data_IF_997474385986
#
_entry.id   IF_997474385986
#
_cell.length_a   1.000
_cell.length_b   1.000
_cell.length_c   1.000
_cell.angle_alpha   90.00
_cell.angle_beta   90.00
_cell.angle_gamma   90.00
#
_symmetry.space_group_name_H-M   'P 1'
#
loop_
_entity.id
_entity.type
_entity.pdbx_description
1 polymer ?
#
# COMPACT_ATOMS: atom_id res chain seq x y z
N UNK A 1 -6.09 0.26 -18.93
CA UNK A 1 -6.39 -0.72 -19.56
C UNK A 1 -6.36 -2.11 -19.38
N UNK A 2 -5.97 -2.61 -18.31
CA UNK A 2 -6.35 -3.99 -17.82
C UNK A 2 -7.66 -4.24 -16.95
N UNK A 3 -8.05 -3.27 -15.82
CA UNK A 3 -9.39 -3.59 -15.17
C UNK A 3 -10.33 -3.41 -16.02
N UNK A 4 -10.54 -2.16 -16.80
CA UNK A 4 -12.20 -2.15 -17.58
C UNK A 4 -12.34 -3.04 -18.29
N UNK A 5 -11.63 -4.05 -18.91
CA UNK A 5 -12.52 -5.46 -19.60
C UNK A 5 -12.61 -6.65 -18.41
N UNK A 6 -12.61 -6.58 -17.21
CA UNK A 6 -12.89 -6.88 -16.13
C UNK A 6 -13.98 -6.22 -15.34
N UNK A 7 -14.57 -5.11 -15.68
CA UNK A 7 -15.75 -4.49 -15.16
C UNK A 7 -15.38 -3.99 -14.36
N UNK A 8 -14.15 -3.49 -13.46
CA UNK A 8 -13.47 -2.33 -12.39
C UNK A 8 -14.17 -1.17 -13.19
N UNK A 9 -14.39 -0.14 -12.40
CA UNK A 9 -14.83 1.02 -12.65
C UNK A 9 -13.84 2.12 -12.75
N UNK A 10 -13.16 1.92 -11.31
CA UNK A 10 -12.07 3.19 -11.09
C UNK A 10 -10.80 2.22 -10.83
N UNK A 11 -9.80 2.53 -11.63
CA UNK A 11 -8.43 1.60 -11.14
C UNK A 11 -7.64 2.99 -11.05
N UNK A 12 -6.89 2.60 -9.52
CA UNK A 12 -5.51 3.36 -8.98
C UNK A 12 -4.90 2.31 -9.10
N UNK A 13 -3.53 3.32 -9.38
CA UNK A 13 -2.02 2.26 -9.17
C UNK A 13 -1.07 2.77 -7.92
N UNK A 14 -0.35 2.36 -7.44
CA UNK A 14 0.26 2.60 -6.35
C UNK A 14 0.51 4.24 -6.73
N UNK A 15 1.44 4.62 -7.63
CA UNK A 15 1.82 5.68 -8.26
C UNK A 15 0.91 6.65 -8.07
N UNK A 16 -0.15 6.53 -8.17
CA UNK A 16 -1.61 7.72 -8.12
C UNK A 16 -1.61 7.62 -7.15
N UNK A 17 -1.25 6.34 -6.00
CA UNK A 17 -1.87 6.95 -4.71
C UNK A 17 -0.79 7.65 -3.86
N UNK A 18 0.66 7.57 -4.06
CA UNK A 18 1.60 8.47 -3.87
C UNK A 18 1.66 9.96 -4.53
N UNK A 19 0.98 10.04 -6.08
CA UNK A 19 0.76 11.43 -6.53
C UNK A 19 -0.48 12.19 -5.33
N UNK A 20 -1.32 11.19 -4.62
CA UNK A 20 -2.59 11.71 -4.34
C UNK A 20 -1.99 12.42 -2.94
N UNK A 21 -1.19 11.19 -2.15
CA UNK A 21 -0.61 11.27 -0.66
C UNK A 21 0.85 11.23 -0.85
N UNK A 22 1.60 11.97 -1.10
CA UNK A 22 3.37 12.42 -1.12
C UNK A 22 3.76 11.46 0.00
N UNK A 23 3.39 12.21 1.26
CA UNK A 23 3.50 11.80 2.46
C UNK A 23 4.24 10.18 2.85
N UNK A 24 3.35 9.14 1.72
CA UNK A 24 3.56 8.01 1.81
C UNK A 24 4.74 7.68 1.14
N UNK A 25 4.89 7.93 0.58
CA UNK A 25 6.30 7.36 -0.47
C UNK A 25 7.95 8.29 0.18
N UNK A 26 7.62 8.10 1.56
CA UNK A 26 9.17 9.06 2.35
C UNK A 26 10.81 7.89 1.73
N UNK A 27 10.79 6.55 1.74
CA UNK A 27 11.82 5.75 0.89
C UNK A 27 12.04 6.38 -0.71
N UNK A 28 11.03 7.03 -1.07
CA UNK A 28 12.02 7.82 -2.30
C UNK A 28 12.67 9.11 -1.48
N UNK A 29 13.81 9.36 -2.02
CA UNK A 29 14.54 10.53 -2.00
C UNK A 29 14.39 11.93 -2.53
N UNK A 30 13.52 11.48 -3.83
CA UNK A 30 13.15 12.45 -4.61
C UNK A 30 11.98 13.31 -4.30
N UNK A 31 10.83 12.42 -3.82
CA UNK A 31 9.89 12.86 -3.24
C UNK A 31 9.93 13.32 -2.11
N UNK A 32 10.36 13.50 -0.87
CA UNK A 32 10.91 13.93 -0.18
C UNK A 32 11.48 15.19 -0.49
N UNK A 33 12.36 15.27 -1.30
CA UNK A 33 12.74 16.63 -1.69
C UNK A 33 12.02 17.91 -2.16
N UNK A 34 10.81 16.97 -3.04
CA UNK A 34 9.46 17.58 -3.97
C UNK A 34 8.92 17.98 -2.15
N UNK A 35 8.05 17.06 -1.72
CA UNK A 35 7.55 17.47 -0.60
C UNK A 35 7.94 18.28 0.29
N UNK A 36 9.06 18.02 0.59
CA UNK A 36 9.47 19.50 1.67
C UNK A 36 9.23 21.03 1.14
N UNK A 37 9.44 21.08 0.01
CA UNK A 37 9.32 22.19 -1.31
C UNK A 37 7.82 22.63 -1.13
N UNK A 38 6.91 21.90 -1.40
CA UNK A 38 5.60 21.53 -1.55
C UNK A 38 5.37 22.38 -0.46
N UNK A 39 5.33 21.59 0.60
CA UNK A 39 4.96 21.98 2.12
C UNK A 39 5.75 23.74 2.87
N UNK A 40 6.56 23.79 2.08
CA UNK A 40 7.30 25.38 2.01
C UNK A 40 6.66 26.34 1.87
N UNK A 41 5.88 25.76 0.65
CA UNK A 41 5.51 26.92 -0.46
C UNK A 41 3.70 26.96 -0.76
N UNK A 42 3.27 25.90 -0.13
CA UNK A 42 1.97 25.07 -0.48
C UNK A 42 1.12 25.19 0.62
N UNK A 43 1.82 24.61 1.31
CA UNK A 43 1.92 23.24 2.46
C UNK A 43 1.08 21.96 2.07
N UNK A 44 0.88 20.77 2.99
CA UNK A 44 0.20 19.90 2.29
C UNK A 44 -0.72 19.29 1.50
N UNK A 45 -1.13 19.08 0.47
CA UNK A 45 -1.92 19.48 -0.62
C UNK A 45 -2.41 17.84 -0.78
N UNK A 46 -3.38 17.17 -0.55
CA UNK A 46 -4.26 15.72 -0.78
C UNK A 46 -4.81 16.40 -2.21
N UNK A 47 -5.20 14.95 -2.92
CA UNK A 47 -5.92 14.49 -4.10
C UNK A 47 -7.34 15.13 -3.42
N UNK A 48 -8.55 15.84 -3.28
CA UNK A 48 -9.80 16.08 -3.24
C UNK A 48 -10.38 15.35 -3.44
N UNK A 49 -10.64 14.69 -5.15
CA UNK A 49 -11.19 13.30 -5.71
C UNK A 49 -10.90 12.05 -5.53
N UNK A 50 -9.83 11.94 -4.29
CA UNK A 50 -9.52 10.73 -4.22
C UNK A 50 -10.25 10.10 -3.59
N UNK A 51 -10.87 8.68 -4.01
CA UNK A 51 -11.58 7.92 -3.42
C UNK A 51 -11.04 6.91 -2.81
N UNK A 52 -11.78 6.05 -1.86
CA UNK A 52 -11.38 4.96 -1.23
C UNK A 52 -11.09 3.55 -1.41
N UNK A 53 -9.86 3.33 -1.47
CA UNK A 53 -9.83 2.10 -2.36
C UNK A 53 -10.88 0.67 -1.76
N UNK A 54 -11.18 0.14 -2.70
CA UNK A 54 -12.19 -1.17 -2.33
C UNK A 54 -11.64 -2.53 -2.34
N UNK A 55 -10.49 -2.40 -2.45
CA UNK A 55 -10.00 -3.43 -3.16
C UNK A 55 -8.64 -3.58 -3.77
N UNK A 56 -7.65 -4.04 -3.17
CA UNK A 56 -6.27 -4.53 -3.62
C UNK A 56 -5.90 -5.39 -4.76
N UNK A 57 -5.83 -5.52 -5.99
CA UNK A 57 -5.19 -6.31 -6.96
C UNK A 57 -3.65 -6.67 -7.24
N UNK A 58 -3.44 -7.78 -6.80
CA UNK A 58 -1.81 -8.52 -7.02
C UNK A 58 -1.66 -8.93 -8.11
N UNK A 59 -1.34 -8.11 -9.31
CA UNK A 59 -1.51 -9.27 -10.42
C UNK A 59 -0.03 -9.82 -10.67
N UNK A 60 1.01 -9.35 -9.97
CA UNK A 60 2.66 -9.68 -10.30
C UNK A 60 3.01 -8.71 -8.72
N UNK A 61 4.17 -9.30 -8.35
CA UNK A 61 5.28 -8.63 -7.34
C UNK A 61 6.04 -7.29 -7.92
N UNK A 62 4.96 -6.38 -7.67
CA UNK A 62 6.10 -4.89 -7.53
C UNK A 62 7.72 -4.55 -7.69
N UNK A 63 7.66 -3.58 -8.03
CA UNK A 63 9.18 -3.42 -7.68
C UNK A 63 9.01 -2.28 -6.92
N UNK A 64 9.98 -2.48 -6.30
CA UNK A 64 10.59 -0.95 -5.13
C UNK A 64 9.19 -1.83 -3.60
N UNK A 65 9.54 -3.21 -3.43
CA UNK A 65 8.72 -3.62 -2.15
C UNK A 65 8.50 -2.58 -1.37
N UNK A 66 10.10 -2.06 -0.70
CA UNK A 66 9.70 -0.66 0.62
C UNK A 66 8.55 0.49 0.04
N UNK A 67 8.25 0.54 -0.92
CA UNK A 67 7.34 1.58 -1.14
C UNK A 67 5.63 0.75 -1.58
N UNK A 68 5.93 -0.43 -1.80
CA UNK A 68 4.61 -0.95 -2.24
C UNK A 68 3.77 -1.73 -1.24
N UNK A 69 4.85 -2.22 0.06
CA UNK A 69 4.77 -2.38 1.30
C UNK A 69 3.82 -1.47 1.96
N UNK A 70 4.66 -0.24 2.60
CA UNK A 70 4.80 1.20 2.89
C UNK A 70 3.12 1.37 2.45
N UNK A 71 2.57 1.91 1.02
CA UNK A 71 1.56 2.26 1.15
C UNK A 71 -0.02 1.23 0.92
N UNK A 72 0.83 -0.21 0.79
CA UNK A 72 -0.58 -1.06 1.02
C UNK A 72 -0.97 -1.23 2.25
N UNK A 73 -0.10 -1.29 3.31
CA UNK A 73 0.02 -1.52 4.83
C UNK A 73 -1.21 -0.32 5.12
N UNK A 74 -0.46 1.35 4.82
CA UNK A 74 -1.14 2.20 5.11
C UNK A 74 -2.77 2.56 4.67
N UNK A 75 -2.83 1.64 3.25
CA UNK A 75 -4.24 1.73 2.77
C UNK A 75 -5.25 0.48 3.78
N UNK A 76 -4.34 -0.46 4.64
CA UNK A 76 -5.23 -1.83 4.85
C UNK A 76 -5.65 -1.17 6.31
N UNK A 77 -4.58 -0.51 6.55
CA UNK A 77 -5.20 0.34 8.05
C UNK A 77 -5.79 1.42 8.47
N UNK A 78 -5.98 1.72 7.10
CA UNK A 78 -6.69 3.49 6.83
C UNK A 78 -8.14 2.82 5.96
N UNK A 79 -8.79 1.55 5.86
CA UNK A 79 -9.82 1.15 5.29
C UNK A 79 -10.06 1.70 3.58
N UNK A 80 -8.34 2.05 3.23
CA UNK A 80 -8.54 2.54 1.87
C UNK A 80 -8.59 4.23 1.40
N UNK A 81 -8.59 4.84 2.54
CA UNK A 81 -8.33 6.09 2.54
C UNK A 81 -7.62 6.17 3.78
N UNK A 82 -6.32 7.02 3.23
CA UNK A 82 -4.81 7.53 3.89
C UNK A 82 -5.49 9.30 4.52
N UNK A 83 -6.75 9.60 3.97
CA UNK A 83 -6.81 10.84 5.15
C UNK A 83 -7.44 10.91 5.91
N UNK A 84 -8.23 9.36 6.79
CA UNK A 84 -8.75 9.04 7.89
C UNK A 84 -7.66 9.37 8.81
N UNK A 85 -7.92 9.12 10.11
CA UNK A 85 -6.78 8.57 11.07
C UNK A 85 -7.52 7.20 11.41
N UNK A 86 -6.94 5.70 11.70
CA UNK A 86 -7.65 4.62 11.81
C UNK A 86 -7.93 4.91 13.66
N UNK A 87 -9.30 4.31 12.66
CA UNK A 87 -10.13 4.40 14.52
C UNK A 87 -9.56 2.93 14.75
N UNK A 88 -9.52 2.75 15.96
CA UNK A 88 -8.43 1.97 16.50
C UNK A 88 -9.68 1.14 17.73
N UNK A 89 -10.63 1.86 17.66
CA UNK A 89 -12.20 1.34 18.45
C UNK A 89 -12.85 0.19 17.90
N UNK A 90 -12.89 -0.30 16.40
CA UNK A 90 -12.80 -0.94 15.58
C UNK A 90 -12.50 -2.17 15.14
N UNK A 91 -12.06 -3.06 16.40
CA UNK A 91 -11.03 -4.20 16.24
C UNK A 91 -11.41 -5.35 15.62
N UNK A 92 -12.85 -5.11 15.24
CA UNK A 92 -13.23 -6.12 14.35
C UNK A 92 -13.72 -6.31 12.90
N UNK A 93 -13.36 -4.86 12.40
CA UNK A 93 -13.19 -5.12 10.73
C UNK A 93 -12.18 -5.95 9.93
N UNK A 94 -12.15 -7.12 9.10
CA UNK A 94 -11.03 -7.06 7.87
C UNK A 94 -11.12 -6.00 7.44
N UNK A 95 -9.72 -5.23 6.79
CA UNK A 95 -9.04 -4.85 6.18
C UNK A 95 -9.26 -4.95 4.90
N UNK A 96 -9.45 -3.97 3.70
CA UNK A 96 -10.02 -4.22 2.67
C UNK A 96 -9.55 -5.43 1.66
N UNK A 97 -9.99 -5.95 0.92
CA UNK A 97 -10.22 -7.39 0.18
C UNK A 97 -8.63 -7.53 -0.57
N UNK A 98 -7.72 -8.21 -0.27
CA UNK A 98 -6.19 -8.63 -1.12
C UNK A 98 -6.38 -9.23 -1.98
N UNK A 99 -6.48 -9.59 -3.52
CA UNK A 99 -6.46 -10.77 -4.39
C UNK A 99 -5.27 -10.58 -5.30
N UNK A 100 -4.11 -11.95 -4.99
CA UNK A 100 -3.33 -12.18 -5.78
C UNK A 100 -3.26 -12.97 -6.60
N UNK A 101 -2.41 -13.31 -7.82
CA UNK A 101 -3.07 -14.05 -8.78
C UNK A 101 -2.06 -15.24 -8.87
N UNK A 102 -0.93 -14.81 -7.67
CA UNK A 102 -0.09 -16.07 -7.38
C UNK A 102 0.28 -16.20 -6.02
N UNK A 103 0.62 -16.96 -5.39
CA UNK A 103 0.85 -16.91 -4.35
C UNK A 103 2.51 -18.19 -3.69
N UNK A 104 3.42 -18.39 -5.06
CA UNK A 104 4.58 -19.19 -5.00
C UNK A 104 5.40 -18.05 -4.06
N UNK A 105 5.99 -18.74 -3.15
CA UNK A 105 7.12 -18.00 -2.70
C UNK A 105 8.76 -17.71 -3.61
N UNK A 106 8.71 -19.13 -4.36
CA UNK A 106 9.73 -18.91 -5.17
C UNK A 106 9.86 -19.42 -6.63
N UNK A 107 9.98 -19.39 -7.32
CA UNK A 107 10.25 -19.93 -8.82
C UNK A 107 11.61 -20.19 -9.39
N UNK A 108 11.15 -21.18 -10.19
CA UNK A 108 12.61 -21.21 -10.65
C UNK A 108 13.08 -20.25 -12.07
N UNK A 109 14.13 -19.61 -12.21
CA UNK A 109 14.83 -18.50 -13.13
C UNK A 109 16.11 -19.27 -13.79
N UNK A 110 16.96 -18.22 -14.55
CA UNK A 110 17.92 -18.44 -15.07
C UNK A 110 19.09 -19.31 -14.04
N UNK A 111 19.26 -18.46 -12.64
CA UNK A 111 20.04 -18.70 -11.76
C UNK A 111 19.81 -19.93 -11.34
N UNK A 112 20.92 -20.75 -10.67
CA UNK A 112 21.12 -21.79 -10.29
C UNK A 112 20.44 -21.83 -8.81
N UNK A 113 19.90 -20.58 -8.02
CA UNK A 113 19.48 -21.03 -6.98
C UNK A 113 17.45 -19.88 -7.14
N UNK A 114 16.97 -20.65 -6.55
CA UNK A 114 15.40 -19.84 -6.22
C UNK A 114 15.37 -18.37 -6.45
N UNK A 115 14.80 -18.19 -7.01
CA UNK A 115 14.27 -16.46 -7.12
C UNK A 115 13.18 -16.50 -6.53
N UNK A 116 12.75 -14.75 -5.42
CA UNK A 116 11.81 -14.76 -4.60
C UNK A 116 10.94 -14.82 -5.79
N UNK A 117 9.11 -15.13 -5.67
CA UNK A 117 8.20 -14.93 -6.18
C UNK A 117 7.40 -14.08 -5.23
N UNK A 118 6.36 -14.09 -6.07
CA UNK A 118 4.82 -12.90 -5.54
C UNK A 118 4.93 -13.46 -3.94
N UNK A 119 4.75 -15.16 -3.77
CA UNK A 119 4.53 -15.54 -2.52
C UNK A 119 5.23 -14.82 -1.57
N UNK A 120 6.53 -14.40 -1.66
CA UNK A 120 7.48 -13.81 -1.25
C UNK A 120 7.31 -12.52 -0.49
N UNK A 121 6.42 -11.30 -1.50
CA UNK A 121 6.01 -10.12 -1.40
C UNK A 121 4.70 -10.18 -0.27
N UNK A 122 3.76 -11.15 -0.92
CA UNK A 122 2.82 -11.41 0.20
C UNK A 122 3.10 -11.84 1.79
N UNK A 123 4.37 -12.58 1.85
CA UNK A 123 4.84 -12.85 3.39
C UNK A 123 4.98 -11.55 3.80
N UNK A 124 5.94 -11.03 3.14
CA UNK A 124 6.65 -10.11 3.47
C UNK A 124 5.24 -8.91 4.26
N UNK A 125 3.91 -8.63 3.50
CA UNK A 125 3.33 -7.93 3.74
C UNK A 125 2.17 -7.96 4.49
N UNK A 126 1.94 -9.84 4.89
CA UNK A 126 1.15 -10.26 6.03
C UNK A 126 2.10 -10.01 7.28
N UNK A 127 3.15 -9.93 7.33
CA UNK A 127 4.21 -9.83 8.44
C UNK A 127 4.14 -8.32 8.95
N UNK A 128 4.23 -7.63 8.03
CA UNK A 128 3.87 -6.09 8.32
C UNK A 128 3.02 -5.51 9.03
N UNK A 129 1.89 -5.88 8.13
CA UNK A 129 0.94 -5.51 8.37
C UNK A 129 0.26 -6.71 9.95
N UNK A 130 0.53 -7.48 10.40
CA UNK A 130 0.44 -8.09 11.58
C UNK A 130 1.28 -7.11 12.95
N UNK A 131 2.29 -6.45 12.33
CA UNK A 131 3.19 -5.64 13.15
C UNK A 131 2.78 -4.87 13.34
N UNK A 132 2.30 -3.76 12.23
CA UNK A 132 1.56 -1.95 12.33
C UNK A 132 0.09 -2.39 13.49
N UNK A 133 -0.41 -3.73 13.12
CA UNK A 133 -1.34 -3.50 13.67
C UNK A 133 -1.35 -3.91 15.63
N UNK A 134 -0.30 -4.38 15.79
CA UNK A 134 -0.06 -4.60 16.93
C UNK A 134 0.53 -3.30 17.68
N UNK A 135 0.99 -2.64 16.59
CA UNK A 135 1.65 -0.80 17.24
C UNK A 135 0.32 -0.19 17.39
N UNK A 136 -0.47 0.00 16.68
CA UNK A 136 -1.75 0.54 16.59
C UNK A 136 -2.55 0.51 17.94
N UNK A 137 -2.72 -0.92 18.11
CA UNK A 137 -3.43 -1.58 19.24
C UNK A 137 -2.88 -1.33 20.91
N UNK A 138 -1.19 -1.24 20.40
CA UNK A 138 -0.80 -0.09 22.02
C UNK A 138 -0.83 1.31 22.28
N UNK A 139 -0.81 1.70 20.92
CA UNK A 139 -1.06 3.53 21.18
C UNK A 139 -2.31 4.12 21.85
N UNK A 140 -3.42 3.02 20.77
CA UNK A 140 -5.01 3.09 21.43
C UNK A 140 -5.17 2.76 23.23
N UNK A 141 -4.59 2.04 23.69
CA UNK A 141 -4.73 1.65 25.22
C UNK A 141 -3.76 3.05 26.26
N UNK A 142 -2.80 3.57 25.67
CA UNK A 142 -2.28 4.64 26.39
C UNK A 142 -2.67 6.06 26.24
#
# INVERSE_FOLDING_TARGET
>A
LFGNRFGFKSITTIEKVCEAFPELDMVNHMNRVRLSEMISTQGLIHDENFRPIEAIVLLGEPIQWERSLQVIIDLLLTDGNPAIIPDDSNTKHDHIPIIACNRDLVFKAAADLPRFGHGSFLTCLETLYKVSRFFSSIESML
#
